data_IF_395900206013
#
_entry.id   IF_395900206013
#
_cell.length_a   1.000
_cell.length_b   1.000
_cell.length_c   1.000
_cell.angle_alpha   90.00
_cell.angle_beta   90.00
_cell.angle_gamma   90.00
#
_symmetry.space_group_name_H-M   'P 1'
#
loop_
_entity.id
_entity.type
_entity.pdbx_description
1 polymer ?
#
# COMPACT_ATOMS: atom_id res chain seq x y z
N UNK A 1 -25.75 3.36 -2.37
CA UNK A 1 -25.06 2.66 -1.73
C UNK A 1 -25.16 2.02 -1.28
N UNK A 2 -24.49 0.92 -0.96
CA UNK A 2 -25.16 0.18 0.18
C UNK A 2 -23.65 0.05 1.58
N UNK A 3 -23.92 0.72 2.61
CA UNK A 3 -23.57 1.58 3.87
C UNK A 3 -22.13 0.60 3.79
N UNK A 4 -21.80 -0.74 4.29
CA UNK A 4 -20.98 -2.00 4.44
C UNK A 4 -19.64 -1.61 3.02
N UNK A 5 -19.86 -0.56 1.89
CA UNK A 5 -19.21 -0.65 0.95
C UNK A 5 -18.60 0.55 1.41
N UNK A 6 -19.06 1.52 1.80
CA UNK A 6 -18.06 2.83 2.19
C UNK A 6 -17.15 2.25 3.97
N UNK A 7 -17.25 1.55 4.57
CA UNK A 7 -16.88 1.25 5.49
C UNK A 7 -15.50 0.01 4.39
N UNK A 8 -15.59 -0.53 3.72
CA UNK A 8 -14.17 -1.34 2.90
C UNK A 8 -13.42 -0.43 2.37
N UNK A 9 -13.49 0.60 1.93
CA UNK A 9 -12.44 2.10 1.78
C UNK A 9 -11.67 2.18 2.79
N UNK A 10 -12.31 2.52 4.21
CA UNK A 10 -11.54 3.47 5.36
C UNK A 10 -10.78 2.03 6.19
N UNK A 11 -11.19 0.49 6.01
CA UNK A 11 -10.65 -0.32 6.39
C UNK A 11 -9.78 -0.63 5.48
N UNK A 12 -9.44 -0.61 4.04
CA UNK A 12 -8.10 -1.35 3.46
C UNK A 12 -7.60 -0.03 3.49
N UNK A 13 -7.88 1.52 3.24
CA UNK A 13 -6.81 2.14 3.94
C UNK A 13 -5.80 1.93 4.77
N UNK A 14 -6.94 1.71 6.20
CA UNK A 14 -6.25 1.51 7.30
C UNK A 14 -5.15 0.35 7.21
N UNK A 15 -5.65 -0.86 6.87
CA UNK A 15 -5.00 -1.99 6.72
C UNK A 15 -3.55 -1.96 6.31
N UNK A 16 -4.06 -0.83 4.63
CA UNK A 16 -2.66 -0.65 4.06
C UNK A 16 -1.17 0.44 4.40
N UNK A 17 -1.88 1.62 5.40
CA UNK A 17 -0.86 2.29 6.13
C UNK A 17 -0.37 1.44 7.22
N UNK A 18 -1.64 -0.10 7.59
CA UNK A 18 -0.36 -0.81 8.63
C UNK A 18 0.89 -1.52 8.28
N UNK A 19 0.26 -2.04 6.43
CA UNK A 19 1.41 -2.66 6.11
C UNK A 19 3.06 -1.64 5.88
N UNK A 20 2.19 -0.21 5.49
CA UNK A 20 3.52 0.59 5.09
C UNK A 20 4.73 1.04 6.21
N UNK A 21 4.05 1.11 7.45
CA UNK A 21 4.41 1.09 8.88
C UNK A 21 5.03 -0.39 9.26
N UNK A 22 5.04 -1.71 8.63
CA UNK A 22 5.50 -3.00 9.27
C UNK A 22 7.04 -2.64 8.30
N UNK A 23 6.74 -2.11 6.66
CA UNK A 23 7.93 -2.42 5.69
C UNK A 23 8.69 -1.57 6.21
N UNK A 24 8.48 -0.26 6.80
CA UNK A 24 9.37 1.45 7.08
C UNK A 24 9.96 0.35 8.24
N UNK A 25 9.12 -0.23 9.60
CA UNK A 25 10.05 -0.57 10.81
C UNK A 25 11.45 -1.55 10.05
N UNK A 26 10.75 -2.85 9.32
CA UNK A 26 11.76 -3.99 9.37
C UNK A 26 13.11 -3.31 8.28
N UNK A 27 13.22 -2.55 7.16
CA UNK A 27 14.20 -1.71 6.74
C UNK A 27 15.15 -0.09 7.62
N UNK A 28 14.37 0.14 8.77
CA UNK A 28 15.26 0.96 9.71
C UNK A 28 15.41 0.06 10.83
N UNK A 29 15.50 -1.37 10.90
CA UNK A 29 15.91 -1.86 12.28
C UNK A 29 16.46 -2.78 11.77
N UNK A 30 17.10 -3.19 10.62
CA UNK A 30 17.90 -4.05 9.84
C UNK A 30 19.10 -4.32 10.43
N UNK A 31 19.09 -5.41 10.95
CA UNK A 31 21.06 -5.61 11.79
C UNK A 31 20.30 -5.40 13.31
N UNK A 32 19.35 -5.35 13.95
CA UNK A 32 19.61 -5.61 15.27
C UNK A 32 18.57 -6.91 15.73
N UNK A 33 19.23 -7.91 15.41
CA UNK A 33 18.59 -8.98 15.53
C UNK A 33 17.17 -9.27 15.01
N UNK A 34 17.28 -9.00 13.59
CA UNK A 34 16.07 -8.67 12.63
C UNK A 34 16.22 -9.80 12.31
N UNK A 35 14.64 -10.52 12.06
CA UNK A 35 14.51 -12.01 11.67
C UNK A 35 15.10 -12.05 10.06
N UNK A 36 15.63 -13.33 9.31
CA UNK A 36 16.06 -13.60 8.03
C UNK A 36 15.06 -12.79 7.27
N UNK A 37 15.70 -12.38 5.88
CA UNK A 37 15.04 -11.78 5.05
C UNK A 37 14.02 -10.37 5.58
N UNK A 38 14.53 -9.69 6.59
CA UNK A 38 13.40 -8.49 7.31
C UNK A 38 13.22 -7.71 5.92
N UNK A 39 14.40 -7.18 5.12
CA UNK A 39 14.32 -6.35 4.36
C UNK A 39 13.83 -6.44 2.78
N UNK A 40 13.67 -7.92 2.66
CA UNK A 40 12.75 -8.59 1.33
C UNK A 40 11.22 -8.63 1.73
N UNK A 41 11.25 -8.94 3.10
CA UNK A 41 9.54 -8.78 3.70
C UNK A 41 9.40 -7.49 3.28
N UNK A 42 10.12 -6.23 3.71
CA UNK A 42 9.58 -4.85 3.71
C UNK A 42 8.82 -4.93 2.37
N UNK A 43 9.93 -5.23 0.99
CA UNK A 43 9.49 -4.85 -0.27
C UNK A 43 8.18 -5.71 -0.43
N UNK A 44 7.97 -6.36 -0.14
CA UNK A 44 6.54 -7.56 -0.10
C UNK A 44 5.78 -6.84 0.13
N UNK A 45 5.98 -6.45 1.56
CA UNK A 45 4.69 -5.31 2.40
C UNK A 45 4.40 -4.34 1.75
N UNK A 46 5.60 -3.54 1.30
CA UNK A 46 5.40 -2.11 0.54
C UNK A 46 4.97 -1.98 -0.67
N UNK A 47 4.99 -3.47 -1.07
CA UNK A 47 4.24 -3.60 -2.67
C UNK A 47 2.82 -3.79 -2.62
N UNK A 48 2.34 -4.71 -1.12
CA UNK A 48 1.10 -4.92 -0.72
C UNK A 48 0.23 -3.95 -0.57
N UNK A 49 0.97 -3.19 0.47
CA UNK A 49 0.94 -1.44 0.63
C UNK A 49 0.44 -0.83 -0.64
N UNK A 50 1.01 -0.65 -1.57
CA UNK A 50 0.37 0.17 -2.36
C UNK A 50 -0.56 -0.11 -3.17
N UNK A 51 -0.81 -1.97 -3.31
CA UNK A 51 -1.63 -2.29 -4.10
C UNK A 51 -2.89 -1.78 -3.15
N UNK A 52 -3.39 -2.19 -1.51
CA UNK A 52 -4.43 -1.82 -0.75
C UNK A 52 -4.89 -0.60 -0.72
N UNK A 53 -3.76 0.65 -1.06
CA UNK A 53 -3.96 2.12 -1.06
C UNK A 53 -4.57 2.40 -2.09
N UNK A 54 -3.91 1.59 -3.21
CA UNK A 54 -4.55 2.27 -4.90
C UNK A 54 -6.24 1.65 -4.55
N UNK A 55 -6.54 0.41 -4.27
CA UNK A 55 -7.69 -0.26 -4.19
C UNK A 55 -8.66 0.81 -3.04
N UNK A 56 -8.20 1.05 -2.39
CA UNK A 56 -8.77 1.88 -1.61
C UNK A 56 -9.26 3.26 -1.67
N UNK A 57 -8.43 3.96 -2.80
CA UNK A 57 -8.77 5.38 -3.71
C UNK A 57 -9.81 4.93 -4.46
N UNK A 58 -9.31 4.26 -5.33
CA UNK A 58 -10.36 3.20 -6.00
C UNK A 58 -12.11 3.69 -6.19
N UNK A 59 -12.08 2.81 -4.74
CA UNK A 59 -12.98 2.63 -3.52
C UNK A 59 -13.79 3.44 -3.06
N UNK A 60 -12.89 4.19 -2.42
CA UNK A 60 -13.76 5.61 -2.16
C UNK A 60 -14.71 6.23 -2.85
N UNK A 61 -14.53 6.29 -4.32
CA UNK A 61 -15.34 7.10 -5.14
C UNK A 61 -15.69 5.80 -6.17
N UNK A 62 -16.02 4.56 -6.25
CA UNK A 62 -16.33 3.51 -6.62
C UNK A 62 -16.34 1.94 -6.55
N UNK A 63 -16.83 1.84 -4.85
CA UNK A 63 -16.07 0.61 -4.57
C UNK A 63 -16.23 -0.71 -4.91
N UNK A 64 -17.01 -1.06 -6.45
CA UNK A 64 -17.15 -2.32 -7.30
C UNK A 64 -15.69 -2.09 -8.24
N UNK A 65 -15.41 -1.08 -8.25
CA UNK A 65 -14.23 -0.92 -9.57
C UNK A 65 -13.16 -1.93 -9.22
N UNK A 66 -12.71 -1.81 -7.98
CA UNK A 66 -11.48 -2.81 -7.53
C UNK A 66 -11.70 -4.15 -7.76
N UNK A 67 -13.25 -4.52 -8.13
CA UNK A 67 -13.23 -6.14 -8.89
C UNK A 67 -12.81 -5.63 -10.15
N UNK A 68 -12.33 -7.27 -10.53
CA UNK A 68 -11.54 -8.01 -11.76
C UNK A 68 -12.65 -8.76 -12.61
N UNK A 69 -13.75 -9.46 -11.37
CA UNK A 69 -14.72 -9.85 -11.88
C UNK A 69 -15.97 -9.93 -10.27
N UNK A 70 -16.88 -9.13 -10.75
CA UNK A 70 -18.20 -9.33 -9.96
C UNK A 70 -19.28 -10.61 -10.12
N UNK A 71 -19.72 -11.11 -8.81
CA UNK A 71 -20.34 -12.41 -8.92
C UNK A 71 -21.43 -12.35 -9.72
N UNK A 72 -22.11 -13.60 -9.81
CA UNK A 72 -23.58 -13.40 -11.38
C UNK A 72 -24.80 -13.09 -10.41
N UNK A 73 -25.56 -12.07 -10.92
CA UNK A 73 -26.32 -11.30 -10.42
C UNK A 73 -27.69 -12.69 -10.29
N UNK A 74 -28.04 -12.52 -9.18
CA UNK A 74 -29.31 -13.86 -9.08
C UNK A 74 -30.56 -13.04 -9.67
N UNK A 75 -30.94 -14.13 -9.93
CA UNK A 75 -32.82 -13.96 -10.44
C UNK A 75 -33.80 -13.18 -9.86
N UNK A 76 -34.54 -12.62 -10.80
CA UNK A 76 -35.62 -11.66 -10.34
C UNK A 76 -36.12 -11.78 -9.05
N UNK A 77 -35.84 -11.91 -7.91
CA UNK A 77 -36.69 -11.54 -6.44
C UNK A 77 -35.62 -11.42 -5.35
N UNK A 78 -34.66 -11.52 -5.27
CA UNK A 78 -33.50 -11.54 -4.16
C UNK A 78 -32.51 -10.06 -4.32
N UNK A 79 -32.16 -9.58 -3.78
CA UNK A 79 -30.84 -8.55 -3.42
C UNK A 79 -30.22 -9.15 -4.65
N UNK A 80 -30.07 -8.88 -6.06
CA UNK A 80 -29.43 -9.03 -7.54
C UNK A 80 -27.88 -9.64 -6.73
N UNK A 81 -26.87 -8.59 -5.80
CA UNK A 81 -25.98 -8.68 -5.63
C UNK A 81 -25.60 -8.10 -4.31
N UNK A 82 -25.24 -9.01 -3.10
CA UNK A 82 -25.14 -8.69 -1.87
C UNK A 82 -23.48 -8.26 -1.73
N UNK A 83 -23.32 -8.15 -0.50
CA UNK A 83 -21.95 -7.51 0.13
C UNK A 83 -21.59 -9.69 0.56
N UNK A 84 -22.19 -9.91 0.98
CA UNK A 84 -22.00 -11.21 0.82
C UNK A 84 -21.39 -12.11 -0.15
N UNK A 85 -21.91 -12.20 -1.85
CA UNK A 85 -21.51 -12.53 -2.65
C UNK A 85 -20.31 -11.87 -3.02
N UNK A 86 -20.08 -10.59 -2.87
CA UNK A 86 -18.71 -10.15 -2.76
C UNK A 86 -17.51 -10.74 -2.21
N UNK A 87 -17.56 -10.99 -0.64
CA UNK A 87 -16.90 -11.56 0.20
C UNK A 87 -16.66 -12.62 -0.49
N UNK A 88 -17.46 -14.07 -0.91
CA UNK A 88 -17.28 -15.38 -1.41
C UNK A 88 -16.53 -15.45 -2.69
N UNK A 89 -17.04 -14.58 -3.56
CA UNK A 89 -16.59 -14.54 -5.34
C UNK A 89 -16.11 -13.87 -5.92
N UNK A 90 -16.16 -12.88 -5.20
CA UNK A 90 -15.52 -11.23 -5.79
C UNK A 90 -13.74 -11.16 -6.09
N UNK A 91 -13.61 -11.26 -7.58
CA UNK A 91 -12.18 -11.41 -7.64
C UNK A 91 -11.60 -10.04 -7.76
N UNK A 92 -10.71 -9.46 -6.85
CA UNK A 92 -10.09 -8.22 -7.03
C UNK A 92 -9.04 -7.58 -8.29
N UNK A 93 -9.03 -6.77 -8.53
CA UNK A 93 -8.00 -6.25 -9.49
C UNK A 93 -6.33 -6.81 -9.13
N UNK A 94 -5.57 -7.19 -10.22
CA UNK A 94 -4.17 -7.36 -9.86
C UNK A 94 -3.77 -6.25 -10.50
N UNK A 95 -2.27 -6.58 -9.55
CA UNK A 95 -1.02 -5.27 -8.84
C UNK A 95 -1.32 -4.83 -10.42
N UNK A 96 -0.46 -5.20 -11.35
CA UNK A 96 -0.54 -4.58 -12.39
C UNK A 96 -1.49 -3.88 -13.34
N UNK A 97 -2.77 -4.15 -13.24
CA UNK A 97 -3.99 -3.76 -13.65
C UNK A 97 -4.65 -1.96 -12.33
N UNK A 98 -3.75 -2.22 -11.23
CA UNK A 98 -4.34 -0.87 -10.78
C UNK A 98 -4.00 0.61 -11.30
N UNK A 99 -2.76 0.44 -11.42
CA UNK A 99 -2.03 2.46 -12.25
C UNK A 99 -3.43 2.60 -13.36
N UNK A 100 -4.18 1.79 -14.58
CA UNK A 100 -4.61 2.20 -15.31
C UNK A 100 -6.16 2.40 -14.86
N UNK A 101 -6.73 1.33 -13.65
CA UNK A 101 -7.96 1.19 -13.12
C UNK A 101 -8.13 2.54 -12.21
N UNK A 102 -6.97 3.04 -11.34
CA UNK A 102 -7.29 4.53 -11.05
C UNK A 102 -6.98 5.57 -11.24
N UNK A 103 -6.55 5.57 -12.51
CA UNK A 103 -6.78 6.80 -13.43
C UNK A 103 -8.21 6.89 -14.07
N UNK A 104 -8.63 5.44 -14.59
CA UNK A 104 -10.08 5.27 -14.83
C UNK A 104 -11.18 5.65 -14.06
N UNK A 105 -10.74 5.49 -12.69
CA UNK A 105 -11.55 5.70 -11.82
C UNK A 105 -12.10 7.06 -10.94
N UNK A 106 -10.75 7.56 -11.63
CA UNK A 106 -10.56 9.04 -10.30
C UNK A 106 -9.63 10.21 -11.27
N UNK A 107 -8.98 9.86 -12.33
CA UNK A 107 -8.96 10.98 -13.10
C UNK A 107 -6.91 11.22 -12.71
N UNK A 108 -6.54 10.27 -11.47
CA UNK A 108 -5.37 10.53 -10.75
C UNK A 108 -4.27 9.80 -11.88
N UNK A 109 -3.14 10.11 -12.04
CA UNK A 109 -1.94 9.52 -12.98
C UNK A 109 -1.33 9.15 -11.70
N UNK A 110 -0.36 7.89 -11.58
CA UNK A 110 0.20 7.49 -11.07
C UNK A 110 1.75 8.31 -10.83
N UNK A 111 2.60 8.55 -10.19
CA UNK A 111 3.34 9.51 -10.29
C UNK A 111 4.40 9.08 -10.59
N UNK A 112 5.09 7.52 -10.14
CA UNK A 112 5.86 6.83 -10.39
C UNK A 112 5.69 5.55 -10.86
N UNK A 113 4.86 5.57 -12.13
CA UNK A 113 4.37 4.17 -12.58
C UNK A 113 6.01 3.15 -13.34
N UNK A 114 6.91 3.72 -13.29
CA UNK A 114 8.38 2.62 -13.34
C UNK A 114 8.81 1.80 -12.08
N UNK A 115 8.75 2.31 -10.91
CA UNK A 115 9.41 2.09 -9.47
C UNK A 115 8.14 1.25 -9.20
N UNK A 116 6.65 2.15 -9.41
CA UNK A 116 5.71 0.88 -9.50
C UNK A 116 5.71 -0.46 -9.92
N UNK A 117 5.83 -0.65 -11.32
CA UNK A 117 6.19 -2.18 -11.84
C UNK A 117 6.86 -3.15 -11.28
N UNK A 118 8.55 -2.27 -11.55
CA UNK A 118 9.95 -2.66 -10.65
C UNK A 118 9.51 -3.49 -9.39
N UNK A 119 8.69 -2.95 -8.21
CA UNK A 119 8.75 -3.30 -7.50
C UNK A 119 7.65 -4.56 -7.63
N UNK A 120 6.75 -4.19 -8.64
CA UNK A 120 5.57 -5.15 -8.75
C UNK A 120 6.88 -6.72 -9.18
N UNK A 121 7.33 -6.64 -10.09
CA UNK A 121 8.42 -7.30 -10.34
C UNK A 121 9.42 -8.56 -9.36
N UNK A 122 9.66 -7.41 -8.56
CA UNK A 122 10.82 -7.48 -7.43
C UNK A 122 10.13 -8.24 -6.07
N UNK A 123 8.66 -8.45 -6.24
CA UNK A 123 8.04 -8.45 -5.12
C UNK A 123 7.50 -10.47 -5.71
N UNK A 124 7.57 -10.40 -6.80
CA UNK A 124 7.16 -11.33 -7.41
C UNK A 124 8.41 -12.67 -7.60
N UNK A 125 9.53 -11.48 -7.77
CA UNK A 125 11.16 -12.84 -7.95
C UNK A 125 11.17 -13.48 -6.40
N UNK A 126 10.74 -12.32 -5.16
CA UNK A 126 11.32 -13.09 -3.90
C UNK A 126 9.99 -13.63 -3.31
N UNK A 127 8.95 -13.54 -4.15
CA UNK A 127 7.36 -14.65 -3.35
C UNK A 127 7.87 -15.67 -3.93
N UNK A 128 8.11 -16.02 -5.33
CA UNK A 128 7.70 -17.76 -6.21
C UNK A 128 9.34 -17.79 -6.46
N UNK A 129 10.31 -17.34 -6.54
CA UNK A 129 11.97 -17.69 -6.87
C UNK A 129 12.60 -17.76 -5.99
N UNK A 130 13.39 -16.43 -5.25
CA UNK A 130 14.27 -16.47 -4.26
C UNK A 130 14.67 -14.81 -4.07
N UNK A 131 15.31 -14.52 -2.97
CA UNK A 131 15.19 -13.13 -2.46
C UNK A 131 16.69 -13.04 -3.23
N UNK A 132 17.18 -12.15 -4.14
CA UNK A 132 18.21 -11.38 -4.54
C UNK A 132 18.88 -10.79 -3.48
N UNK A 133 20.37 -11.04 -4.05
CA UNK A 133 21.07 -10.32 -3.24
C UNK A 133 21.12 -8.86 -3.65
N UNK A 134 20.48 -8.02 -2.91
CA UNK A 134 20.81 -6.37 -3.15
C UNK A 134 20.50 -5.53 -1.51
N UNK A 135 20.01 -4.84 -1.59
CA UNK A 135 19.98 -3.69 -0.76
C UNK A 135 18.65 -2.90 -1.09
N UNK A 136 17.52 -3.52 0.06
CA UNK A 136 16.58 -3.44 -0.54
C UNK A 136 15.42 -1.57 0.35
N UNK A 137 16.62 -1.26 1.38
CA UNK A 137 16.20 -0.53 2.13
C UNK A 137 15.79 0.89 1.27
N UNK A 138 17.08 1.25 0.50
CA UNK A 138 16.55 2.87 -0.23
C UNK A 138 15.52 2.80 -1.45
N UNK A 139 15.29 1.24 -1.79
CA UNK A 139 14.05 0.71 -2.88
C UNK A 139 12.89 1.17 -2.02
N UNK A 140 12.57 0.56 -0.88
CA UNK A 140 11.51 0.88 0.09
C UNK A 140 10.92 2.11 0.19
N UNK A 141 12.17 2.67 0.94
CA UNK A 141 12.17 4.42 1.01
C UNK A 141 11.71 5.31 -0.66
N UNK A 142 11.93 5.05 -1.53
CA UNK A 142 11.83 5.12 -2.78
C UNK A 142 10.36 4.94 -3.05
N UNK A 143 10.23 4.25 -2.94
CA UNK A 143 8.82 3.64 -3.37
C UNK A 143 7.50 4.61 -2.26
N UNK A 144 8.01 4.61 -0.96
CA UNK A 144 6.95 5.07 0.05
C UNK A 144 7.20 6.69 -0.58
N UNK A 145 8.43 7.44 -0.78
CA UNK A 145 8.36 8.88 -1.02
C UNK A 145 8.12 9.21 -2.60
N UNK A 146 8.13 8.27 -3.82
CA UNK A 146 7.52 8.31 -5.00
C UNK A 146 6.84 7.99 -5.48
N UNK A 147 5.74 7.35 -4.99
CA UNK A 147 4.82 6.26 -5.17
C UNK A 147 3.48 6.62 -4.36
N UNK A 148 3.70 6.36 -3.11
CA UNK A 148 2.62 6.46 -1.95
C UNK A 148 2.30 7.79 -1.24
N UNK A 149 3.29 8.66 -1.06
CA UNK A 149 3.36 9.56 -0.64
C UNK A 149 2.54 10.71 -1.48
N UNK A 150 2.75 10.77 -2.87
CA UNK A 150 2.02 11.67 -3.65
C UNK A 150 0.46 10.69 -3.97
N UNK A 151 0.04 9.53 -3.87
CA UNK A 151 -1.18 9.11 -3.93
C UNK A 151 -1.84 9.73 -2.23
N UNK A 152 -0.77 9.18 -1.21
CA UNK A 152 -1.75 9.62 -0.30
C UNK A 152 -2.31 11.03 0.16
N UNK A 153 -1.11 12.41 0.27
CA UNK A 153 -1.56 13.49 -0.38
C UNK A 153 -2.91 14.27 -1.47
N UNK A 154 -2.85 13.62 -2.43
CA UNK A 154 -3.73 13.19 -3.39
C UNK A 154 -5.25 12.92 -2.59
N UNK A 155 -5.43 11.73 -2.07
CA UNK A 155 -6.57 11.01 -1.81
C UNK A 155 -6.86 11.73 0.22
N UNK A 156 -5.77 11.71 0.58
CA UNK A 156 -6.24 12.26 2.25
C UNK A 156 -5.40 12.92 2.63
N UNK A 157 -4.76 14.17 2.13
CA UNK A 157 -3.95 15.31 2.67
C UNK A 157 -3.05 14.89 4.09
N UNK A 158 -2.60 13.97 4.12
CA UNK A 158 -1.25 13.59 4.79
C UNK A 158 0.07 13.51 4.00
N UNK A 159 1.09 13.82 4.90
CA UNK A 159 2.25 12.83 4.55
C UNK A 159 1.72 11.79 4.74
N UNK A 160 3.32 10.78 4.26
CA UNK A 160 3.11 9.27 4.19
C UNK A 160 3.39 9.00 5.72
N UNK A 161 4.56 9.38 5.98
CA UNK A 161 4.97 9.08 7.76
C UNK A 161 4.29 9.50 8.79
N UNK A 162 3.20 10.76 8.41
CA UNK A 162 2.16 10.95 9.06
C UNK A 162 1.03 10.28 8.87
N UNK A 163 0.86 9.77 8.05
CA UNK A 163 -0.27 8.86 7.70
C UNK A 163 0.01 7.30 8.38
N UNK A 164 0.87 6.66 8.54
CA UNK A 164 1.64 5.98 8.88
C UNK A 164 1.47 5.62 10.54
N UNK A 165 2.32 7.19 10.90
CA UNK A 165 2.24 7.38 12.68
C UNK A 165 0.72 7.43 13.35
N UNK A 166 -0.38 7.58 12.96
CA UNK A 166 -1.81 7.45 13.03
C UNK A 166 -2.07 6.42 13.17
N UNK A 167 -1.44 5.27 13.03
CA UNK A 167 -2.22 4.05 13.23
C UNK A 167 -1.01 3.22 14.19
N UNK A 168 0.42 3.68 14.35
CA UNK A 168 1.65 2.95 15.02
C UNK A 168 1.92 3.52 16.06
N UNK A 169 0.79 4.49 16.81
CA UNK A 169 1.21 4.59 17.96
C UNK A 169 1.32 3.91 19.65
N UNK A 170 0.93 3.01 19.37
CA UNK A 170 0.39 2.38 20.15
C UNK A 170 1.40 1.26 20.53
N UNK A 171 2.19 0.48 19.56
CA UNK A 171 3.06 -0.29 19.78
C UNK A 171 4.76 -0.10 19.51
N UNK A 172 5.03 0.64 18.92
CA UNK A 172 6.67 0.95 18.54
C UNK A 172 7.02 2.36 18.56
N UNK A 173 6.99 3.09 19.37
CA UNK A 173 7.96 4.46 19.44
C UNK A 173 8.73 4.61 18.71
N UNK A 174 9.82 3.84 18.86
CA UNK A 174 10.80 3.94 18.18
C UNK A 174 11.38 4.74 16.48
N UNK A 175 10.31 4.11 15.74
CA UNK A 175 10.23 4.85 14.62
C UNK A 175 9.91 6.00 14.46
N UNK A 176 9.04 6.65 15.61
CA UNK A 176 8.65 7.90 15.53
C UNK A 176 9.80 8.97 16.45
N UNK A 177 10.27 8.36 17.24
CA UNK A 177 11.72 9.08 17.86
C UNK A 177 12.47 10.28 17.22
N UNK A 178 12.21 11.39 17.52
CA UNK A 178 13.41 12.07 16.45
C UNK A 178 14.40 11.59 15.93
N UNK A 179 14.27 11.95 14.66
CA UNK A 179 15.68 11.93 13.47
C UNK A 179 15.88 10.60 12.82
N UNK A 180 14.82 9.58 13.53
CA UNK A 180 15.17 8.11 12.78
C UNK A 180 14.38 7.74 11.69
N UNK A 181 13.74 8.68 11.35
CA UNK A 181 13.10 8.25 10.06
C UNK A 181 14.21 9.48 8.87
N UNK A 182 14.07 10.35 9.55
CA UNK A 182 15.37 11.16 8.62
C UNK A 182 16.57 10.60 8.49
N UNK A 183 17.17 10.02 9.92
CA UNK A 183 18.54 9.48 9.16
C UNK A 183 18.92 8.56 8.55
N UNK A 184 17.49 7.59 8.78
CA UNK A 184 16.90 6.20 7.75
C UNK A 184 17.50 6.61 6.69
N UNK A 185 16.22 7.88 5.71
CA UNK A 185 15.64 8.52 4.35
C UNK A 185 17.92 9.11 4.36
N UNK A 186 17.98 9.84 4.71
CA UNK A 186 19.91 10.12 4.55
C UNK A 186 20.65 9.25 4.32
N UNK A 187 20.74 8.34 5.14
CA UNK A 187 22.01 7.21 4.91
C UNK A 187 21.36 6.29 3.46
N UNK A 188 19.86 6.28 2.76
CA UNK A 188 20.14 6.01 1.34
C UNK A 188 20.08 7.11 0.77
N UNK A 189 20.31 8.40 0.68
CA UNK A 189 21.01 9.37 -0.16
C UNK A 189 19.27 9.81 -0.56
N UNK A 190 18.18 9.98 -0.28
CA UNK A 190 16.92 10.26 -0.22
C UNK A 190 16.40 11.68 0.17
N UNK A 191 16.02 12.40 -0.89
CA UNK A 191 15.59 13.83 -0.04
C UNK A 191 14.29 13.72 -0.19
N UNK A 192 13.42 13.83 0.79
CA UNK A 192 12.18 13.76 1.43
C UNK A 192 11.81 15.24 1.54
N UNK A 193 11.22 15.63 0.81
CA UNK A 193 10.57 17.54 0.73
C UNK A 193 9.33 17.21 1.98
N UNK A 194 8.73 16.09 2.40
CA UNK A 194 7.09 16.23 3.25
C UNK A 194 7.57 16.59 4.55
N UNK A 195 6.46 16.41 5.30
CA UNK A 195 6.77 16.01 6.80
C UNK A 195 7.05 15.14 7.24
N UNK A 196 7.89 14.94 8.20
CA UNK A 196 8.54 13.78 9.09
C UNK A 196 8.24 13.74 10.76
N UNK A 197 7.47 12.94 10.86
CA UNK A 197 7.08 12.84 12.19
C UNK A 197 8.32 13.10 13.45
#
# INVERSE_FOLDING_TARGET
MNENLKEVSIHMKKFGLSLLGQAVYNVVVNGRGSPPFGEAMAVVQITHAGEILIKAAIAEQHPLLIFSSLPKLKGAGEERLSFKDLVEEGKSAQYFELPDRLWAATGYPLSNLKLYQDLGKLRNTIQHFAVPTANFRALVFNYACEVLDPLIRNFWKKDVFYAMQDLWDEQDDYLFESGVISDALRSCNIQYNGWLP
#
